data_IF_823730205523
#
_entry.id   IF_823730205523
#
_cell.length_a   1.000
_cell.length_b   1.000
_cell.length_c   1.000
_cell.angle_alpha   90.00
_cell.angle_beta   90.00
_cell.angle_gamma   90.00
#
_symmetry.space_group_name_H-M   'P 1'
#
loop_
_entity.id
_entity.type
_entity.pdbx_description
1 polymer ?
#
# COMPACT_ATOMS: atom_id res chain seq x y z
N UNK A 1 31.34 -64.43 -12.40
CA UNK A 1 31.42 -63.74 -11.26
C UNK A 1 30.76 -62.03 -10.84
N UNK A 2 29.63 -61.95 -11.11
CA UNK A 2 28.90 -60.43 -11.48
C UNK A 2 28.98 -59.58 -9.96
N UNK A 3 29.48 -58.69 -10.10
CA UNK A 3 29.66 -57.69 -8.54
C UNK A 3 28.59 -56.59 -9.11
N UNK A 4 27.54 -56.76 -8.02
CA UNK A 4 26.63 -55.90 -7.42
C UNK A 4 27.05 -54.80 -6.93
N UNK A 5 27.06 -53.36 -7.52
CA UNK A 5 27.55 -52.17 -6.64
C UNK A 5 26.32 -51.93 -6.08
N UNK A 6 26.36 -51.73 -4.82
CA UNK A 6 25.61 -51.40 -3.87
C UNK A 6 25.71 -49.60 -3.55
N UNK A 7 24.83 -48.36 -4.43
CA UNK A 7 24.63 -47.45 -4.26
C UNK A 7 24.35 -47.00 -2.89
N UNK A 8 24.71 -47.17 -1.77
CA UNK A 8 24.35 -46.47 -0.37
C UNK A 8 23.63 -44.89 -0.52
N UNK A 9 22.40 -44.37 -1.15
CA UNK A 9 22.00 -42.98 -1.24
C UNK A 9 22.27 -42.42 0.47
N UNK A 10 23.34 -41.63 0.45
CA UNK A 10 23.09 -40.77 1.43
C UNK A 10 21.71 -39.56 1.82
N UNK A 11 21.06 -40.02 2.35
CA UNK A 11 19.70 -38.99 2.59
C UNK A 11 20.31 -37.83 3.68
N UNK A 12 20.68 -36.64 2.94
CA UNK A 12 20.81 -35.26 3.59
C UNK A 12 19.18 -35.41 4.45
N UNK A 13 19.09 -34.88 5.74
CA UNK A 13 17.93 -34.71 6.29
C UNK A 13 17.74 -33.46 5.44
N UNK A 14 16.37 -33.06 5.20
CA UNK A 14 15.81 -31.54 4.69
C UNK A 14 15.58 -30.74 6.45
N UNK A 15 16.54 -29.94 6.34
CA UNK A 15 16.33 -28.96 7.48
C UNK A 15 15.17 -28.38 7.15
N UNK A 16 14.05 -29.22 7.53
CA UNK A 16 12.39 -28.19 7.41
C UNK A 16 12.62 -27.15 8.28
N UNK A 17 12.73 -25.91 7.65
CA UNK A 17 13.04 -24.74 8.84
C UNK A 17 11.83 -24.37 9.04
N UNK A 18 12.12 -24.47 10.84
CA UNK A 18 10.93 -24.07 11.81
C UNK A 18 10.23 -22.60 11.32
N UNK A 19 8.91 -22.84 11.32
CA UNK A 19 8.25 -21.28 11.25
C UNK A 19 8.55 -20.97 12.53
N UNK A 20 8.31 -19.20 12.17
CA UNK A 20 8.55 -18.28 12.85
C UNK A 20 7.06 -17.73 13.03
N UNK A 21 6.83 -17.04 14.18
CA UNK A 21 5.47 -16.03 14.12
C UNK A 21 4.85 -15.67 13.40
N UNK A 22 5.88 -14.82 12.38
CA UNK A 22 5.63 -14.02 11.23
C UNK A 22 4.93 -15.01 10.38
N UNK A 23 5.21 -16.23 9.95
CA UNK A 23 5.18 -17.28 8.97
C UNK A 23 3.99 -18.07 9.44
N UNK A 24 2.73 -17.71 10.27
CA UNK A 24 1.48 -17.93 10.49
C UNK A 24 0.73 -16.62 10.16
N UNK A 25 1.01 -15.62 10.00
CA UNK A 25 0.35 -14.61 9.49
C UNK A 25 -0.48 -14.85 8.00
N UNK A 26 -1.89 -14.45 8.27
CA UNK A 26 -2.32 -14.51 7.13
C UNK A 26 -3.03 -13.48 6.73
N UNK A 27 -2.26 -12.61 5.70
CA UNK A 27 -2.95 -11.03 5.75
C UNK A 27 -4.42 -10.93 4.91
N UNK A 28 -4.90 -12.35 4.15
CA UNK A 28 -6.05 -12.21 3.46
C UNK A 28 -6.77 -12.56 4.65
N UNK A 29 -6.62 -13.25 5.81
CA UNK A 29 -8.07 -13.54 6.79
C UNK A 29 -8.86 -12.35 7.10
N UNK A 30 -10.02 -12.56 7.11
CA UNK A 30 -11.05 -11.37 7.62
C UNK A 30 -11.19 -10.41 6.35
N UNK A 31 -10.82 -10.18 5.18
CA UNK A 31 -10.87 -9.48 3.94
C UNK A 31 -12.05 -9.59 3.10
N UNK A 32 -12.82 -10.14 3.71
CA UNK A 32 -14.35 -10.58 2.75
C UNK A 32 -14.86 -10.17 3.77
N UNK A 33 -16.17 -8.78 3.37
CA UNK A 33 -16.97 -8.43 4.12
C UNK A 33 -16.77 -7.78 5.06
N UNK A 34 -15.52 -7.05 4.82
CA UNK A 34 -14.76 -6.24 5.57
C UNK A 34 -14.79 -5.03 5.75
N UNK A 35 -14.47 -3.92 6.57
CA UNK A 35 -14.51 -2.58 6.54
C UNK A 35 -13.37 -2.03 5.94
N UNK A 36 -12.93 -0.54 5.35
CA UNK A 36 -11.70 0.04 4.53
C UNK A 36 -10.33 -0.63 5.15
N UNK A 37 -10.20 -0.74 6.99
CA UNK A 37 -8.98 -0.14 7.67
C UNK A 37 -8.65 -1.66 7.39
N UNK A 38 -9.35 -2.89 7.40
CA UNK A 38 -9.01 -4.18 7.03
C UNK A 38 -8.60 -4.85 5.43
N UNK A 39 -7.59 -4.70 5.31
CA UNK A 39 -6.76 -4.68 3.87
C UNK A 39 -5.21 -5.53 4.34
N UNK A 40 -4.95 -6.60 2.87
CA UNK A 40 -3.94 -7.38 2.69
C UNK A 40 -2.44 -6.93 2.48
N UNK A 41 -2.93 -5.51 1.98
CA UNK A 41 -1.53 -4.65 1.74
C UNK A 41 -0.33 -4.28 3.14
N UNK A 42 0.78 -4.76 2.37
CA UNK A 42 2.24 -3.63 3.47
C UNK A 42 1.44 -2.61 4.43
N UNK A 43 2.12 -2.85 5.49
CA UNK A 43 2.08 -1.78 6.56
C UNK A 43 3.39 -2.20 7.51
N UNK A 44 3.55 -1.33 8.44
CA UNK A 44 4.72 -0.91 9.50
C UNK A 44 3.21 -1.03 10.79
N UNK A 45 3.83 -1.81 12.00
CA UNK A 45 3.23 -1.52 13.15
C UNK A 45 2.76 -0.11 13.14
N UNK A 46 1.54 0.04 13.71
CA UNK A 46 0.73 1.53 13.19
C UNK A 46 0.90 2.62 12.03
N UNK A 47 1.93 2.07 11.16
CA UNK A 47 1.66 2.55 10.12
C UNK A 47 1.28 3.72 9.06
N UNK A 48 1.41 5.33 9.10
CA UNK A 48 0.47 5.73 8.26
C UNK A 48 0.60 5.71 7.13
N UNK A 49 1.19 5.07 6.15
CA UNK A 49 1.31 4.51 4.95
C UNK A 49 0.58 2.84 5.37
N UNK A 50 -0.63 2.50 4.29
CA UNK A 50 -1.21 1.25 4.61
C UNK A 50 -1.75 0.90 2.89
N UNK A 51 -0.53 0.74 2.22
CA UNK A 51 -0.36 0.72 1.10
C UNK A 51 -0.92 -0.87 0.49
N UNK A 52 -1.97 -0.60 -0.35
CA UNK A 52 -3.05 -2.08 -0.92
C UNK A 52 -3.82 -1.92 -1.85
N UNK A 53 -3.82 -3.11 -2.51
CA UNK A 53 -4.75 -3.02 -3.63
C UNK A 53 -6.73 -2.68 -3.01
N UNK A 54 -6.76 -1.53 -4.22
CA UNK A 54 -8.32 -1.77 -4.02
C UNK A 54 -9.32 -2.55 -5.16
N UNK A 55 -10.65 -2.92 -4.93
CA UNK A 55 -11.15 -3.62 -6.30
C UNK A 55 -12.34 -3.19 -5.65
N UNK A 56 -13.51 -2.44 -4.69
CA UNK A 56 -14.40 -2.47 -4.83
C UNK A 56 -15.08 -0.97 -5.45
N UNK A 57 -16.03 0.05 -5.54
CA UNK A 57 -16.23 1.10 -5.75
C UNK A 57 -16.09 1.36 -4.07
N UNK A 58 -16.99 3.13 -4.33
CA UNK A 58 -17.32 3.78 -2.83
C UNK A 58 -18.50 3.07 -2.40
N UNK A 59 -18.22 2.49 -2.16
CA UNK A 59 -19.68 1.53 -0.66
C UNK A 59 -19.12 1.37 0.45
N UNK A 60 -20.22 1.41 1.36
CA UNK A 60 -19.80 0.72 2.87
C UNK A 60 -18.98 -0.55 2.90
N UNK A 61 -17.98 -0.46 3.26
CA UNK A 61 -16.88 -1.56 3.70
C UNK A 61 -16.34 -1.85 2.02
N UNK A 62 -15.71 -0.59 1.38
CA UNK A 62 -15.43 -0.41 0.21
C UNK A 62 -13.78 -0.59 0.23
N UNK A 63 -12.84 -0.75 -0.65
CA UNK A 63 -11.54 -0.76 -0.41
C UNK A 63 -10.91 -2.58 -0.77
N UNK A 64 -11.05 -3.69 -0.39
CA UNK A 64 -10.68 -4.74 -0.90
C UNK A 64 -11.21 -6.15 -0.79
N UNK A 65 -12.11 -6.59 -1.30
CA UNK A 65 -12.82 -7.84 -1.00
C UNK A 65 -12.29 -8.79 -1.73
N UNK A 66 -12.04 -10.03 -0.46
CA UNK A 66 -10.92 -11.09 -1.45
C UNK A 66 -11.60 -12.13 -2.38
N UNK A 67 -13.07 -11.76 -2.45
CA UNK A 67 -14.28 -12.18 -3.90
C UNK A 67 -14.05 -12.10 -4.93
N UNK A 68 -13.29 -10.41 -5.11
CA UNK A 68 -13.46 -9.67 -6.29
C UNK A 68 -12.27 -10.12 -7.04
N UNK A 69 -12.13 -10.48 -7.91
CA UNK A 69 -11.14 -10.71 -8.87
C UNK A 69 -10.51 -10.26 -9.84
N UNK A 70 -10.44 -8.59 -9.42
CA UNK A 70 -9.74 -7.45 -10.25
C UNK A 70 -9.20 -6.80 -9.39
N UNK A 71 -8.41 -6.36 -9.69
CA UNK A 71 -8.06 -4.72 -8.74
C UNK A 71 -8.10 -3.67 -9.92
N UNK A 72 -8.25 -1.90 -9.38
CA UNK A 72 -8.60 -1.01 -9.95
C UNK A 72 -6.85 -0.26 -9.45
N UNK A 73 -6.79 -0.43 -8.58
CA UNK A 73 -5.00 0.33 -8.15
C UNK A 73 -4.50 -0.07 -6.86
N UNK A 74 -3.75 0.34 -6.25
CA UNK A 74 -3.18 0.33 -4.97
C UNK A 74 -3.49 1.70 -4.33
N UNK A 75 -4.16 1.86 -3.42
CA UNK A 75 -3.75 3.38 -2.59
C UNK A 75 -3.00 3.31 -0.89
N UNK A 76 -2.48 4.55 -1.14
CA UNK A 76 -1.90 4.68 0.29
C UNK A 76 -2.33 4.69 1.31
N UNK A 77 -3.30 5.21 1.58
CA UNK A 77 -4.02 5.23 3.06
C UNK A 77 -5.44 4.50 3.35
N UNK A 78 -5.43 3.87 4.37
CA UNK A 78 -6.36 2.49 4.61
C UNK A 78 -6.70 3.07 6.07
N UNK A 79 -7.52 3.84 6.13
CA UNK A 79 -7.39 4.51 7.90
C UNK A 79 -8.68 4.91 8.02
N UNK A 80 -9.28 4.87 8.78
CA UNK A 80 -10.76 5.23 9.02
C UNK A 80 -11.07 6.73 9.05
N UNK A 81 -11.91 6.51 7.51
CA UNK A 81 -12.10 8.21 7.11
C UNK A 81 -11.62 8.41 6.37
N UNK A 82 -9.76 8.22 6.04
CA UNK A 82 -8.57 8.48 5.69
C UNK A 82 -8.42 7.46 4.25
N UNK A 83 -7.87 8.13 2.92
CA UNK A 83 -8.33 7.21 1.78
C UNK A 83 -7.37 8.45 1.17
N UNK A 84 -6.56 7.99 0.19
CA UNK A 84 -5.88 8.62 -1.06
C UNK A 84 -4.93 8.40 -1.53
N UNK A 85 -4.31 9.13 -2.74
CA UNK A 85 -3.29 8.75 -3.84
C UNK A 85 -3.14 7.59 -4.28
N UNK A 86 -3.65 7.10 -5.09
CA UNK A 86 -4.27 5.58 -5.73
C UNK A 86 -2.88 5.72 -6.96
N UNK A 87 -2.07 4.40 -7.23
CA UNK A 87 -1.97 4.28 -8.21
C UNK A 87 -1.57 2.93 -9.00
N UNK A 88 -1.66 2.74 -10.53
CA UNK A 88 -2.37 1.73 -10.92
C UNK A 88 -1.31 1.54 -12.22
N UNK A 89 -0.16 0.47 -12.13
CA UNK A 89 0.31 0.31 -13.62
C UNK A 89 -0.79 -0.51 -14.48
N UNK A 90 -0.51 0.17 -15.91
CA UNK A 90 -1.68 -0.94 -16.76
C UNK A 90 -1.13 -0.25 -18.15
N UNK A 91 -1.63 -1.31 -19.59
CA UNK A 91 -1.50 -0.78 -20.65
C UNK A 91 -2.28 -0.62 -21.78
N UNK A 92 -1.94 -0.82 -22.96
CA UNK A 92 -3.31 -0.94 -23.64
C UNK A 92 -3.80 0.26 -24.21
N UNK A 93 -5.52 0.51 -24.53
CA UNK A 93 -6.44 1.67 -25.00
C UNK A 93 -5.98 2.60 -23.74
N UNK A 94 -5.95 3.96 -23.69
CA UNK A 94 -6.44 4.70 -23.00
C UNK A 94 -6.93 4.83 -22.15
N UNK A 95 -7.50 4.94 -21.07
CA UNK A 95 -9.05 4.87 -20.62
C UNK A 95 -8.13 5.38 -18.92
N UNK A 96 -9.60 6.32 -18.53
CA UNK A 96 -9.42 7.06 -17.28
C UNK A 96 -10.80 6.99 -16.46
N UNK A 97 -11.03 5.61 -16.21
CA UNK A 97 -12.20 5.02 -15.48
C UNK A 97 -11.75 3.49 -14.63
N UNK A 98 -12.13 3.53 -13.82
CA UNK A 98 -11.22 2.10 -13.32
C UNK A 98 -12.00 1.11 -13.78
N UNK A 99 -13.76 1.14 -13.96
CA UNK A 99 -14.31 0.01 -15.30
C UNK A 99 -14.81 -1.37 -13.81
N UNK A 100 -15.15 -2.04 -13.88
CA UNK A 100 -15.87 -3.38 -13.07
C UNK A 100 -15.23 -4.64 -13.45
N UNK A 101 -14.95 -5.26 -12.87
CA UNK A 101 -14.43 -6.94 -13.19
C UNK A 101 -14.75 -7.51 -14.41
N UNK A 102 -16.07 -7.11 -14.57
CA UNK A 102 -16.66 -7.61 -16.11
C UNK A 102 -16.48 -6.87 -17.41
N UNK A 103 -15.78 -5.54 -17.38
CA UNK A 103 -16.13 -5.10 -18.07
C UNK A 103 -14.39 -5.04 -18.57
N UNK A 104 -14.61 -4.90 -20.54
CA UNK A 104 -13.27 -5.27 -21.43
C UNK A 104 -12.13 -4.25 -20.30
N UNK A 105 -11.18 -4.78 -20.79
CA UNK A 105 -10.11 -4.08 -20.88
C UNK A 105 -9.05 -3.47 -21.78
N UNK A 106 -9.64 -3.84 -23.44
CA UNK A 106 -9.08 -3.10 -24.77
C UNK A 106 -10.42 -3.02 -25.18
N UNK A 107 -10.42 -1.60 -26.23
CA UNK A 107 -11.65 -1.41 -26.91
C UNK A 107 -12.60 -0.27 -26.03
N UNK A 108 -13.78 -0.47 -26.74
CA UNK A 108 -15.08 0.82 -26.09
C UNK A 108 -15.46 0.24 -24.82
N UNK A 109 -15.60 1.00 -24.24
CA UNK A 109 -15.70 0.94 -22.66
C UNK A 109 -15.23 0.38 -21.86
N UNK A 110 -14.03 -0.05 -22.18
CA UNK A 110 -12.39 -0.21 -21.65
C UNK A 110 -11.99 0.29 -20.04
N UNK A 111 -11.92 -0.18 -19.15
CA UNK A 111 -11.17 -0.01 -18.31
C UNK A 111 -10.01 -0.63 -17.57
N UNK A 112 -8.81 0.22 -17.01
CA UNK A 112 -8.15 0.30 -16.29
C UNK A 112 -7.49 -0.55 -15.60
N UNK A 113 -8.39 -1.05 -15.05
CA UNK A 113 -8.83 -2.33 -14.19
C UNK A 113 -7.48 -3.54 -14.53
N UNK A 114 -7.13 -4.72 -14.31
CA UNK A 114 -7.05 -5.73 -14.39
C UNK A 114 -7.71 -7.03 -13.35
N UNK A 115 -7.73 -7.44 -14.15
CA UNK A 115 -8.03 -9.40 -13.38
C UNK A 115 -6.65 -9.65 -13.07
N UNK A 116 -7.24 -10.66 -11.96
CA UNK A 116 -5.85 -11.72 -11.25
C UNK A 116 -6.79 -12.72 -10.22
N UNK A 117 -5.76 -13.60 -10.54
CA UNK A 117 -6.26 -15.25 -9.73
C UNK A 117 -6.16 -15.13 -8.08
N UNK A 118 -6.73 -15.74 -7.42
CA UNK A 118 -6.38 -15.28 -6.30
C UNK A 118 -5.37 -16.44 -6.10
N UNK A 119 -4.80 -17.20 -6.92
CA UNK A 119 -3.40 -17.84 -6.75
C UNK A 119 -2.46 -17.13 -7.05
N UNK A 120 -2.31 -15.94 -7.97
CA UNK A 120 -1.71 -15.29 -8.41
C UNK A 120 -1.52 -13.77 -7.36
N UNK A 121 -1.95 -13.81 -6.34
CA UNK A 121 -1.50 -12.78 -5.44
C UNK A 121 -0.84 -13.67 -3.80
N UNK A 122 -0.29 -12.58 -3.50
CA UNK A 122 0.83 -13.39 -2.31
C UNK A 122 0.77 -12.11 -1.23
N UNK A 123 0.92 -12.21 0.04
CA UNK A 123 0.91 -11.27 1.36
C UNK A 123 0.86 -11.40 2.47
N UNK A 124 2.07 -10.88 2.87
CA UNK A 124 2.59 -10.89 4.54
C UNK A 124 2.91 -10.03 5.20
N UNK A 125 2.97 -9.51 6.48
CA UNK A 125 2.82 -8.45 6.98
C UNK A 125 4.67 -7.60 6.22
N UNK A 126 3.91 -6.64 5.91
CA UNK A 126 5.24 -5.96 5.00
C UNK A 126 5.21 -5.96 3.87
N UNK A 127 4.44 -7.04 2.97
CA UNK A 127 4.84 -6.91 1.56
C UNK A 127 3.65 -7.70 0.82
N UNK A 128 3.19 -7.30 -0.29
CA UNK A 128 2.07 -8.14 -1.26
C UNK A 128 2.68 -8.01 -2.28
N UNK A 129 2.06 -8.67 -3.07
CA UNK A 129 2.35 -9.07 -4.62
C UNK A 129 0.96 -9.49 -5.55
N UNK A 130 0.69 -9.15 -6.46
CA UNK A 130 -0.14 -9.77 -7.09
C UNK A 130 0.58 -9.62 -9.33
N UNK A 131 -0.68 -10.84 -9.89
CA UNK A 131 0.13 -10.67 -10.62
C UNK A 131 -1.44 -10.26 -12.28
N UNK A 132 -0.62 -8.91 -12.30
CA UNK A 132 -1.82 -8.47 -13.13
C UNK A 132 -2.19 -8.67 -14.60
N UNK A 133 -3.34 -9.82 -14.79
CA UNK A 133 -3.34 -10.68 -15.95
C UNK A 133 -3.81 -9.65 -17.62
N UNK A 134 -3.97 -8.72 -17.34
CA UNK A 134 -4.74 -8.08 -18.24
C UNK A 134 -3.79 -7.19 -18.82
N UNK A 135 -3.19 -6.61 -18.15
CA UNK A 135 -2.01 -6.17 -18.77
C UNK A 135 -0.40 -6.92 -18.73
N UNK A 136 -0.41 -8.36 -18.00
CA UNK A 136 0.79 -8.90 -18.04
C UNK A 136 1.82 -8.28 -17.28
N UNK A 137 1.67 -7.31 -16.12
CA UNK A 137 2.06 -6.62 -14.85
C UNK A 137 2.09 -6.75 -13.95
N UNK A 138 3.80 -7.80 -13.39
CA UNK A 138 3.44 -8.51 -12.09
C UNK A 138 3.89 -7.10 -10.84
N UNK A 139 3.06 -6.28 -9.74
CA UNK A 139 2.90 -5.68 -8.80
C UNK A 139 3.03 -6.41 -7.52
N UNK A 140 3.95 -5.26 -7.17
CA UNK A 140 4.86 -5.53 -5.89
C UNK A 140 4.62 -4.73 -4.63
N UNK A 141 4.40 -4.67 -3.60
CA UNK A 141 4.29 -3.72 -2.60
C UNK A 141 5.31 -3.46 -1.12
N UNK A 142 5.55 -2.48 -0.70
CA UNK A 142 6.38 -2.90 0.53
C UNK A 142 5.95 -0.97 1.42
N UNK A 143 6.22 -0.70 2.35
CA UNK A 143 6.16 -0.05 3.13
C UNK A 143 6.72 0.32 4.45
N UNK A 144 7.12 1.36 4.23
CA UNK A 144 7.58 1.90 5.66
C UNK A 144 6.64 2.62 6.39
N UNK A 145 7.08 3.20 7.28
CA UNK A 145 5.79 4.29 8.66
C UNK A 145 5.45 4.99 7.54
N UNK A 146 5.93 5.74 7.00
CA UNK A 146 5.37 7.00 6.02
C UNK A 146 5.45 6.60 4.28
N UNK A 147 6.46 6.22 4.22
CA UNK A 147 6.76 5.76 2.76
C UNK A 147 6.26 4.64 2.10
N UNK A 148 5.28 4.65 1.27
CA UNK A 148 5.59 3.83 0.08
C UNK A 148 6.27 3.27 -0.54
N UNK A 149 6.80 1.84 -1.43
CA UNK A 149 7.43 1.31 -2.24
C UNK A 149 7.03 0.68 -3.17
N UNK A 150 6.76 0.99 -4.44
CA UNK A 150 6.10 -0.42 -5.31
C UNK A 150 7.58 -0.59 -6.49
N UNK A 151 7.14 -1.85 -6.66
CA UNK A 151 7.58 -2.67 -7.81
C UNK A 151 7.41 -2.96 -8.89
N UNK A 152 7.51 -2.92 -10.07
CA UNK A 152 6.44 -2.98 -11.34
C UNK A 152 7.70 -3.45 -12.33
N UNK A 153 7.24 -4.85 -12.80
CA UNK A 153 7.63 -5.48 -13.72
C UNK A 153 6.76 -5.55 -15.25
N UNK A 154 7.27 -4.87 -15.88
CA UNK A 154 6.19 -3.93 -17.24
C UNK A 154 6.84 -5.33 -18.17
N UNK A 155 6.08 -5.05 -18.82
CA UNK A 155 6.04 -6.72 -20.08
C UNK A 155 6.73 -5.59 -21.20
N UNK A 156 7.55 -6.07 -22.17
CA UNK A 156 7.43 -5.25 -23.72
C UNK A 156 6.56 -5.01 -24.08
N UNK A 157 5.71 -3.72 -23.94
CA UNK A 157 5.34 -2.66 -24.37
C UNK A 157 4.98 -1.27 -24.74
N UNK A 158 4.70 -0.82 -25.80
CA UNK A 158 5.08 1.01 -26.03
C UNK A 158 4.09 1.77 -25.70
N UNK A 159 2.79 0.82 -24.57
CA UNK A 159 1.95 1.84 -23.99
C UNK A 159 1.66 1.41 -22.33
N UNK A 160 2.81 0.78 -21.85
CA UNK A 160 3.05 0.97 -20.46
C UNK A 160 2.63 2.16 -19.67
N UNK A 161 1.81 2.45 -18.54
CA UNK A 161 1.55 3.27 -17.78
C UNK A 161 1.46 3.16 -16.66
N UNK A 162 2.19 4.10 -15.80
CA UNK A 162 1.45 4.02 -14.53
C UNK A 162 0.66 5.13 -13.96
N UNK A 163 -0.68 5.22 -14.02
CA UNK A 163 -1.62 5.87 -13.38
C UNK A 163 -1.71 6.44 -11.90
N UNK A 164 -1.88 8.06 -11.88
CA UNK A 164 -2.10 8.59 -10.29
C UNK A 164 -3.48 9.01 -10.38
N UNK A 165 -3.34 8.49 -9.42
CA UNK A 165 -5.27 9.15 -8.91
C UNK A 165 -5.22 10.08 -7.79
N UNK A 166 -6.20 10.78 -7.57
CA UNK A 166 -6.34 11.65 -6.40
C UNK A 166 -7.95 12.01 -5.84
N UNK A 167 -8.93 11.28 -7.12
CA UNK A 167 -9.88 10.64 -6.55
C UNK A 167 -10.13 9.29 -6.37
N UNK A 168 -10.66 8.81 -5.89
CA UNK A 168 -10.26 7.52 -5.49
C UNK A 168 -11.84 6.40 -4.55
N UNK A 169 -12.23 5.32 -4.77
CA UNK A 169 -12.68 4.58 -4.25
C UNK A 169 -12.77 4.97 -2.66
N UNK A 170 -13.72 4.66 -1.95
CA UNK A 170 -13.26 4.71 -0.26
C UNK A 170 -14.47 3.94 0.35
N UNK A 171 -14.48 3.51 2.01
CA UNK A 171 -15.94 3.12 2.77
C UNK A 171 -17.03 4.55 2.67
N UNK A 172 -16.45 5.55 3.08
CA UNK A 172 -17.46 6.61 3.31
C UNK A 172 -17.41 7.48 1.66
N UNK A 173 -18.14 8.17 1.68
CA UNK A 173 -18.19 9.91 0.39
C UNK A 173 -16.78 10.40 0.52
N UNK A 174 -16.02 10.54 -0.21
CA UNK A 174 -14.96 11.04 -0.73
C UNK A 174 -14.72 12.18 -1.69
N UNK A 175 -15.02 13.20 -0.92
CA UNK A 175 -15.07 14.44 -2.14
C UNK A 175 -13.73 15.05 -2.14
N UNK A 176 -13.35 15.29 -2.91
CA UNK A 176 -12.05 16.07 -3.28
C UNK A 176 -11.73 17.46 -3.40
N UNK A 177 -12.02 18.45 -2.61
CA UNK A 177 -12.46 19.69 -2.86
C UNK A 177 -11.40 20.70 -3.63
N UNK A 178 -9.43 20.04 -3.15
CA UNK A 178 -8.77 20.89 -4.05
C UNK A 178 -7.45 20.07 -4.08
N UNK A 179 -7.06 19.74 -5.46
CA UNK A 179 -5.98 19.11 -5.64
C UNK A 179 -5.13 19.44 -6.59
N UNK A 180 -3.33 19.30 -6.77
CA UNK A 180 -2.75 19.24 -7.50
C UNK A 180 -1.77 18.19 -7.23
N UNK A 181 -1.10 18.06 -9.05
CA UNK A 181 -0.18 17.12 -9.18
C UNK A 181 0.66 17.88 -9.94
N UNK A 182 2.38 18.09 -9.94
CA UNK A 182 3.27 18.69 -10.48
C UNK A 182 4.37 17.98 -10.25
N UNK A 183 4.83 17.77 -11.96
CA UNK A 183 5.81 17.02 -12.22
C UNK A 183 7.50 17.95 -12.25
N UNK A 184 7.87 17.35 -11.13
CA UNK A 184 8.93 18.15 -11.13
C UNK A 184 10.33 17.79 -12.07
N UNK A 185 10.58 16.81 -12.55
CA UNK A 185 11.45 16.26 -12.93
C UNK A 185 11.00 14.63 -13.78
N UNK A 186 11.96 13.95 -15.07
CA UNK A 186 11.10 13.04 -15.19
C UNK A 186 11.08 11.80 -14.61
N UNK A 187 11.95 12.17 -12.91
CA UNK A 187 11.53 11.04 -12.10
C UNK A 187 11.06 11.40 -10.68
N UNK A 188 10.38 12.35 -10.96
CA UNK A 188 9.57 13.30 -9.41
C UNK A 188 8.79 13.79 -9.65
N UNK A 189 7.66 13.52 -9.19
CA UNK A 189 6.27 14.13 -8.59
C UNK A 189 5.93 14.71 -7.32
N UNK A 190 5.84 15.44 -7.66
CA UNK A 190 5.01 16.12 -6.24
C UNK A 190 3.40 16.52 -6.01
N UNK A 191 2.84 16.39 -5.32
CA UNK A 191 1.08 17.01 -4.80
C UNK A 191 0.50 17.19 -3.74
N UNK A 192 -0.70 17.79 -3.97
CA UNK A 192 -1.60 17.52 -2.60
C UNK A 192 -2.93 17.17 -2.96
N UNK A 193 -3.93 16.82 -1.92
CA UNK A 193 -5.62 16.33 -2.42
C UNK A 193 -6.30 16.74 -1.00
N UNK A 194 -6.44 17.54 -1.12
CA UNK A 194 -7.69 18.44 0.06
C UNK A 194 -8.76 17.41 -0.12
N UNK A 195 -9.28 16.63 1.04
CA UNK A 195 -10.15 15.71 0.80
C UNK A 195 -11.13 15.74 1.76
N UNK A 196 -12.34 15.81 1.36
CA UNK A 196 -13.40 15.29 2.43
C UNK A 196 -13.91 14.45 2.73
N UNK A 197 -13.74 13.52 3.69
CA UNK A 197 -14.52 11.73 4.10
C UNK A 197 -16.08 12.12 4.79
N UNK A 198 -16.89 12.30 3.56
CA UNK A 198 -18.35 12.98 4.26
C UNK A 198 -18.71 13.02 5.61
N UNK A 199 -19.22 13.98 5.65
CA UNK A 199 -19.19 14.82 7.63
C UNK A 199 -18.24 14.20 8.51
N UNK A 200 -17.81 12.99 8.30
CA UNK A 200 -16.84 12.55 9.47
C UNK A 200 -15.22 13.76 9.59
N UNK A 201 -14.52 13.47 8.58
CA UNK A 201 -13.24 14.67 8.43
C UNK A 201 -12.81 15.10 7.40
N UNK A 202 -11.92 16.12 7.17
CA UNK A 202 -11.50 17.02 6.17
C UNK A 202 -9.81 16.99 6.34
N UNK A 203 -8.67 16.72 5.22
CA UNK A 203 -7.75 16.67 5.66
C UNK A 203 -7.10 16.62 4.17
N UNK A 204 -5.70 16.91 4.46
CA UNK A 204 -5.10 17.83 3.61
C UNK A 204 -4.02 16.48 3.33
N UNK A 205 -3.75 15.46 2.13
CA UNK A 205 -2.65 14.49 2.24
C UNK A 205 -1.28 15.26 1.05
N UNK A 206 -0.81 15.45 1.61
CA UNK A 206 0.86 15.58 0.71
C UNK A 206 1.61 14.74 0.36
N UNK A 207 2.52 14.75 -1.07
CA UNK A 207 3.09 13.49 -1.52
C UNK A 207 4.01 13.66 -2.34
N UNK A 208 5.51 13.08 -2.18
CA UNK A 208 6.29 13.18 -2.82
C UNK A 208 6.50 11.46 -3.50
N UNK A 209 6.48 11.51 -5.02
CA UNK A 209 6.92 10.73 -5.59
C UNK A 209 8.05 10.27 -7.19
N UNK A 210 8.67 9.59 -6.18
CA UNK A 210 10.20 9.29 -6.96
C UNK A 210 10.12 8.38 -7.60
N UNK A 211 10.69 8.44 -8.82
CA UNK A 211 10.83 6.73 -10.11
C UNK A 211 12.58 6.48 -10.45
N UNK A 212 12.89 5.26 -10.41
CA UNK A 212 13.76 4.76 -10.34
C UNK A 212 14.32 4.88 -11.90
N UNK A 213 13.41 5.11 -12.51
CA UNK A 213 13.81 5.15 -13.97
C UNK A 213 12.82 6.74 -15.02
N UNK A 214 13.30 7.35 -15.69
CA UNK A 214 12.97 8.75 -16.26
C UNK A 214 11.55 7.89 -17.06
N UNK A 215 10.24 8.95 -16.94
CA UNK A 215 9.25 8.68 -17.52
C UNK A 215 9.51 9.59 -18.98
N UNK A 216 8.98 8.43 -19.87
CA UNK A 216 8.86 9.27 -21.03
C UNK A 216 7.96 10.75 -21.19
N UNK A 217 6.57 10.29 -21.16
CA UNK A 217 5.58 11.50 -20.91
C UNK A 217 5.31 11.73 -19.68
N UNK A 218 4.80 12.75 -19.31
CA UNK A 218 3.73 13.47 -18.39
C UNK A 218 1.93 13.78 -18.48
N UNK A 219 1.12 13.30 -18.79
CA UNK A 219 -0.20 13.54 -18.87
C UNK A 219 -1.18 13.72 -18.20
N UNK A 220 -1.74 14.86 -17.69
CA UNK A 220 -3.02 14.93 -16.71
C UNK A 220 -4.07 15.50 -17.05
N UNK A 221 -5.28 14.81 -16.41
CA UNK A 221 -6.99 14.95 -16.70
C UNK A 221 -7.56 15.10 -16.00
N UNK A 222 -8.88 15.59 -16.03
CA UNK A 222 -9.60 15.99 -15.00
C UNK A 222 -11.35 15.73 -15.67
N UNK A 223 -11.92 15.35 -14.78
CA UNK A 223 -13.29 15.10 -15.09
C UNK A 223 -13.17 13.84 -16.50
N UNK A 224 -12.16 12.85 -16.47
CA UNK A 224 -11.85 11.72 -17.22
C UNK A 224 -11.84 12.06 -18.66
N UNK A 225 -10.80 13.43 -19.04
CA UNK A 225 -10.78 13.94 -20.43
C UNK A 225 -9.27 14.95 -19.87
N UNK A 226 -8.30 14.17 -20.84
CA UNK A 226 -6.90 14.43 -21.00
C UNK A 226 -6.63 15.82 -21.21
N UNK A 227 -5.86 16.61 -20.52
CA UNK A 227 -5.69 18.03 -20.45
C UNK A 227 -4.43 17.96 -21.47
N UNK A 228 -4.35 19.51 -21.86
CA UNK A 228 -3.16 19.82 -22.60
C UNK A 228 -1.77 19.79 -21.78
N UNK A 229 -0.89 19.38 -22.61
CA UNK A 229 0.72 19.21 -22.26
C UNK A 229 0.86 20.77 -21.08
N UNK A 230 1.15 20.19 -19.93
CA UNK A 230 1.53 21.01 -19.09
C UNK A 230 2.49 19.72 -17.60
N UNK A 231 2.69 20.60 -17.01
CA UNK A 231 3.76 20.14 -15.41
C UNK A 231 2.90 20.36 -14.23
N UNK A 232 1.99 21.05 -14.56
CA UNK A 232 1.15 21.33 -13.37
C UNK A 232 -0.73 20.70 -13.31
N UNK A 233 -0.92 19.90 -12.90
CA UNK A 233 -2.80 19.62 -12.90
C UNK A 233 -3.43 19.93 -11.53
N UNK A 234 -4.02 20.88 -11.87
CA UNK A 234 -4.83 21.44 -11.09
C UNK A 234 -6.14 21.32 -11.18
N UNK A 235 -7.19 21.04 -9.89
CA UNK A 235 -8.53 20.68 -10.15
C UNK A 235 -8.98 20.29 -9.00
N UNK A 236 -11.01 20.19 -8.89
CA UNK A 236 -11.26 19.45 -7.98
C UNK A 236 -11.89 18.22 -8.18
N UNK A 237 -12.68 17.16 -7.36
CA UNK A 237 -13.80 15.98 -7.84
C UNK A 237 -12.79 15.25 -8.67
N UNK A 238 -12.36 15.25 -9.67
CA UNK A 238 -11.85 14.30 -10.55
C UNK A 238 -10.63 14.56 -11.49
N UNK A 239 -9.82 14.20 -10.92
CA UNK A 239 -8.32 14.36 -11.28
C UNK A 239 -7.30 13.40 -10.92
N UNK A 240 -6.14 13.39 -11.77
CA UNK A 240 -5.11 12.23 -12.20
C UNK A 240 -4.04 12.71 -13.26
N UNK A 241 -3.04 11.79 -12.85
CA UNK A 241 -1.94 12.07 -14.10
C UNK A 241 -1.40 10.59 -14.38
N UNK A 242 -0.87 10.44 -15.38
CA UNK A 242 0.12 9.47 -15.60
C UNK A 242 1.16 9.52 -16.59
N UNK A 243 2.04 8.39 -15.91
CA UNK A 243 3.69 8.57 -16.81
C UNK A 243 3.73 7.57 -17.82
N UNK A 244 4.46 7.32 -19.01
CA UNK A 244 4.59 6.63 -19.75
C UNK A 244 5.69 6.13 -19.68
N UNK A 245 6.08 4.34 -19.54
CA UNK A 245 7.07 4.06 -19.89
C UNK A 245 7.00 2.44 -21.25
N UNK A 246 7.12 2.91 -22.38
CA UNK A 246 7.38 2.11 -23.26
C UNK A 246 8.85 1.44 -23.54
N UNK A 247 8.41 0.05 -23.49
CA UNK A 247 9.56 -0.51 -23.28
C UNK A 247 9.95 -1.73 -24.57
N UNK A 248 10.80 -1.95 -24.77
CA UNK A 248 11.62 -2.89 -25.71
C UNK A 248 11.73 -4.27 -25.13
N UNK A 249 11.95 -4.52 -24.02
CA UNK A 249 11.97 -5.93 -23.32
C UNK A 249 11.46 -5.74 -21.88
N UNK A 250 10.99 -6.84 -20.98
CA UNK A 250 10.90 -6.49 -19.74
C UNK A 250 11.70 -5.64 -18.72
N UNK A 251 11.14 -4.67 -18.37
CA UNK A 251 11.95 -3.83 -17.31
C UNK A 251 11.17 -3.15 -15.79
N UNK A 252 12.13 -3.74 -14.58
CA UNK A 252 11.43 -3.04 -13.28
C UNK A 252 11.57 -1.73 -13.59
N UNK A 253 10.29 -0.97 -13.09
CA UNK A 253 10.10 0.23 -12.88
C UNK A 253 9.89 0.16 -10.92
N UNK A 254 10.69 0.96 -10.12
CA UNK A 254 10.14 1.31 -8.92
C UNK A 254 10.20 3.10 -8.92
N UNK A 255 8.43 2.57 -7.76
CA UNK A 255 8.55 4.24 -6.80
C UNK A 255 8.43 3.98 -5.83
N UNK A 256 8.96 5.28 -4.92
CA UNK A 256 9.13 5.21 -3.43
C UNK A 256 7.91 6.79 -3.56
N UNK A 257 7.28 6.36 -2.65
CA UNK A 257 6.12 7.44 -1.93
C UNK A 257 6.17 7.87 -1.02
N UNK A 258 6.84 9.48 -0.59
CA UNK A 258 6.70 9.59 0.88
C UNK A 258 5.31 10.99 0.81
N UNK A 259 4.15 10.41 2.36
CA UNK A 259 3.27 11.08 2.92
C UNK A 259 3.29 12.04 3.60
N UNK A 260 2.57 12.99 4.12
CA UNK A 260 2.49 13.47 5.42
C UNK A 260 0.91 14.27 5.36
N UNK A 261 0.61 14.59 6.08
CA UNK A 261 -0.82 15.28 6.54
C UNK A 261 -0.41 16.78 6.82
N UNK A 262 0.78 17.11 6.91
CA UNK A 262 1.28 18.52 7.25
C UNK A 262 1.74 19.46 6.03
N UNK A 263 2.56 18.69 4.99
CA UNK A 263 3.36 19.58 3.68
C UNK A 263 3.66 18.64 3.13
N UNK A 264 4.22 19.40 1.81
CA UNK A 264 5.29 19.17 1.02
C UNK A 264 6.80 18.83 0.98
N UNK A 265 7.09 19.69 2.25
CA UNK A 265 8.69 19.51 2.57
C UNK A 265 8.73 17.90 3.59
N UNK A 266 7.13 17.90 4.62
CA UNK A 266 7.44 16.88 5.34
C UNK A 266 7.04 15.33 4.79
N UNK A 267 6.50 15.69 3.71
CA UNK A 267 6.18 14.36 2.73
C UNK A 267 7.55 13.86 2.81
N UNK A 268 8.65 15.10 1.55
CA UNK A 268 9.92 14.94 1.33
C UNK A 268 10.66 14.21 2.35
N UNK A 269 10.64 14.89 3.77
CA UNK A 269 11.53 14.62 5.02
C UNK A 269 11.18 12.86 5.23
N UNK A 270 9.88 12.78 5.20
CA UNK A 270 10.00 10.89 5.49
C UNK A 270 10.17 10.03 4.64
N UNK A 271 10.05 10.30 3.19
CA UNK A 271 10.53 9.51 2.40
C UNK A 271 12.41 9.73 2.53
N UNK A 272 12.83 10.52 2.51
CA UNK A 272 14.37 10.94 2.63
C UNK A 272 14.88 9.81 3.88
N UNK A 273 14.23 10.21 5.01
CA UNK A 273 14.80 9.63 6.22
C UNK A 273 14.59 8.24 6.39
N UNK A 274 13.53 7.82 5.96
CA UNK A 274 12.83 6.02 6.16
C UNK A 274 13.64 5.75 5.01
N UNK A 275 13.79 5.65 3.95
CA UNK A 275 14.43 5.13 3.02
C UNK A 275 16.73 5.36 3.16
N UNK A 276 16.55 6.09 3.82
CA UNK A 276 18.11 6.45 3.89
C UNK A 276 18.92 5.39 3.64
N UNK A 277 18.53 4.02 4.28
CA UNK A 277 19.14 2.92 4.65
C UNK A 277 19.10 1.73 3.49
N UNK A 278 17.96 1.72 2.71
CA UNK A 278 18.00 0.97 1.62
C UNK A 278 17.96 1.38 0.09
N UNK A 279 17.45 3.10 0.15
CA UNK A 279 17.85 3.82 -0.96
C UNK A 279 16.91 2.80 -2.46
N UNK A 280 16.82 1.96 -3.29
CA UNK A 280 16.20 1.55 -3.91
C UNK A 280 15.77 -0.02 -3.57
N UNK A 281 16.61 -0.48 -2.72
CA UNK A 281 16.69 -1.95 -2.52
C UNK A 281 15.33 -2.23 -1.30
N UNK A 282 14.58 -3.07 -2.77
CA UNK A 282 13.16 -2.96 -2.34
C UNK A 282 13.38 -4.37 -1.81
N UNK A 283 14.18 -5.51 -1.96
CA UNK A 283 14.19 -6.53 -1.32
C UNK A 283 14.93 -6.78 -0.11
N UNK A 284 15.94 -5.69 0.16
CA UNK A 284 16.14 -5.63 1.66
C UNK A 284 15.18 -4.83 2.40
N UNK A 285 14.67 -4.10 2.04
CA UNK A 285 13.46 -3.49 2.92
C UNK A 285 12.26 -4.31 3.46
N UNK A 286 11.80 -5.04 2.28
CA UNK A 286 10.50 -6.39 2.58
C UNK A 286 11.62 -7.28 3.31
N UNK A 287 12.34 -7.43 3.81
CA UNK A 287 13.45 -8.58 4.67
C UNK A 287 13.51 -6.97 6.01
N UNK A 288 13.95 -6.43 5.98
CA UNK A 288 13.78 -5.49 6.91
C UNK A 288 12.44 -5.82 7.82
N UNK A 289 11.22 -5.30 7.09
CA UNK A 289 9.98 -5.23 7.43
C UNK A 289 9.85 -6.20 8.11
N UNK A 290 10.13 -8.13 7.45
CA UNK A 290 9.62 -9.29 8.06
C UNK A 290 10.36 -9.23 9.55
N UNK A 291 11.69 -8.45 9.31
CA UNK A 291 12.20 -8.73 10.76
C UNK A 291 11.62 -8.38 11.85
N UNK A 292 11.13 -6.98 11.81
CA UNK A 292 10.52 -5.69 12.33
C UNK A 292 8.96 -6.61 12.92
N UNK A 293 8.06 -6.88 12.06
CA UNK A 293 7.22 -7.62 12.51
C UNK A 293 7.44 -8.85 12.92
N UNK A 294 8.22 -9.91 12.79
CA UNK A 294 8.50 -11.07 13.54
C UNK A 294 8.98 -10.82 15.11
N UNK A 295 9.61 -10.03 15.07
CA UNK A 295 10.22 -9.16 16.46
C UNK A 295 9.19 -8.82 17.48
N UNK A 296 8.01 -8.15 16.59
CA UNK A 296 6.69 -7.73 17.79
C UNK A 296 6.05 -8.63 17.88
N UNK A 297 6.11 -10.35 17.00
CA UNK A 297 5.32 -10.99 16.86
C UNK A 297 5.53 -11.96 17.99
N UNK A 298 7.20 -11.87 18.17
CA UNK A 298 7.84 -12.75 19.26
C UNK A 298 7.74 -12.39 20.47
N UNK A 299 6.51 -11.61 20.74
CA UNK A 299 6.20 -10.69 22.16
C UNK A 299 5.74 -11.50 23.22
N UNK A 300 4.54 -12.54 22.23
CA UNK A 300 4.09 -13.71 22.95
C UNK A 300 4.43 -14.84 21.94
N UNK A 301 5.06 -15.69 22.65
CA UNK A 301 5.10 -17.07 21.91
C UNK A 301 3.75 -17.94 22.81
N UNK A 302 3.14 -18.85 21.77
CA UNK A 302 2.31 -20.06 21.40
C UNK A 302 2.24 -21.16 21.56
N UNK A 303 2.38 -22.12 22.08
CA UNK A 303 2.47 -23.55 22.23
C UNK A 303 1.26 -24.10 21.48
N UNK A 304 1.24 -25.58 21.27
CA UNK A 304 0.38 -26.22 20.71
C UNK A 304 0.52 -26.71 19.19
N UNK A 305 -0.24 -27.91 19.18
CA UNK A 305 0.12 -29.24 17.57
C UNK A 305 -0.84 -28.45 16.59
N UNK A 306 -1.71 -27.50 16.88
CA UNK A 306 -2.71 -26.81 16.11
C UNK A 306 -2.27 -25.96 15.00
N UNK A 307 -1.74 -25.42 14.00
CA UNK A 307 -1.03 -24.84 12.89
C UNK A 307 -2.74 -23.83 12.64
N UNK A 308 -3.89 -23.78 12.28
CA UNK A 308 -5.18 -23.20 12.73
C UNK A 308 -5.19 -22.59 13.67
N UNK A 309 -4.77 -22.45 14.69
CA UNK A 309 -4.71 -21.70 16.01
C UNK A 309 -3.70 -20.89 16.31
N UNK A 310 -2.47 -20.96 15.98
CA UNK A 310 -1.30 -20.60 15.66
C UNK A 310 -1.61 -19.66 14.36
N UNK A 311 -2.04 -19.68 13.15
CA UNK A 311 -2.39 -19.20 12.31
C UNK A 311 -3.71 -17.99 12.65
N UNK A 312 -4.78 -18.25 13.08
CA UNK A 312 -5.46 -17.17 14.20
C UNK A 312 -5.19 -16.04 15.05
N UNK A 313 -4.13 -17.15 15.85
CA UNK A 313 -3.40 -16.24 16.97
C UNK A 313 -2.54 -14.78 16.29
N UNK A 314 -1.72 -15.34 15.56
CA UNK A 314 -0.60 -14.69 15.26
C UNK A 314 -1.65 -13.62 14.06
N UNK A 315 -2.30 -13.88 12.91
CA UNK A 315 -2.43 -12.83 12.34
C UNK A 315 -4.14 -11.92 13.48
N UNK A 316 -4.38 -12.27 14.20
CA UNK A 316 -5.15 -11.46 14.77
C UNK A 316 -4.08 -10.12 15.89
N UNK A 317 -3.26 -11.07 16.67
CA UNK A 317 -2.20 -10.00 16.80
C UNK A 317 -1.33 -9.07 15.88
N UNK A 318 -1.38 -9.54 14.73
CA UNK A 318 -0.99 -8.39 14.13
C UNK A 318 -1.71 -7.36 13.72
N UNK A 319 -3.01 -7.70 13.39
CA UNK A 319 -4.13 -6.50 13.15
C UNK A 319 -4.52 -5.30 14.50
N UNK A 320 -3.94 -6.36 15.70
CA UNK A 320 -3.86 -5.30 16.74
C UNK A 320 -3.07 -3.96 16.57
N UNK A 321 -1.91 -4.26 15.63
CA UNK A 321 -1.14 -3.03 15.53
C UNK A 321 -0.88 -2.75 13.81
N UNK A 322 -2.25 -2.95 13.27
CA UNK A 322 -2.32 -2.57 11.96
C UNK A 322 -3.42 -1.40 12.35
N UNK A 323 -4.92 -1.79 13.03
CA UNK A 323 -5.96 -1.12 13.39
C UNK A 323 -5.80 0.46 13.42
N UNK A 324 -4.70 1.09 14.24
CA UNK A 324 -4.37 2.55 14.49
C UNK A 324 -3.51 2.71 13.25
N UNK A 325 -3.15 4.35 13.55
CA UNK A 325 -2.61 4.85 12.06
C UNK A 325 -1.49 6.13 13.12
N UNK A 326 -0.33 6.39 12.65
CA UNK A 326 0.57 7.11 13.26
C UNK A 326 0.33 8.62 12.09
N UNK A 327 -0.37 9.59 12.69
CA UNK A 327 -0.50 11.16 11.78
C UNK A 327 0.85 12.12 12.36
N UNK A 328 1.64 11.73 12.86
CA UNK A 328 2.94 12.24 12.65
C UNK A 328 3.98 11.98 12.05
N UNK A 329 4.32 13.08 11.41
CA UNK A 329 5.97 12.95 10.67
C UNK A 329 7.36 12.77 11.24
N UNK A 330 8.06 12.22 10.50
CA UNK A 330 9.52 11.68 11.22
C UNK A 330 10.20 12.79 12.11
N UNK A 331 9.75 13.75 11.91
CA UNK A 331 10.74 15.33 12.76
C UNK A 331 9.11 15.19 14.21
N UNK A 332 8.09 14.64 14.16
CA UNK A 332 7.30 14.83 14.91
C UNK A 332 6.33 15.87 14.88
N UNK A 333 6.13 16.46 13.90
CA UNK A 333 4.73 17.46 13.64
C UNK A 333 3.53 16.47 12.96
N UNK A 334 2.89 17.37 13.78
CA UNK A 334 1.12 16.74 13.31
C UNK A 334 0.39 17.81 13.05
N UNK A 335 -0.48 17.29 12.38
CA UNK A 335 -2.11 18.33 11.77
C UNK A 335 -3.23 17.75 13.95
N UNK A 336 -3.53 18.76 14.30
CA UNK A 336 -4.16 18.29 15.68
C UNK A 336 -5.94 18.29 15.00
N UNK A 337 -6.95 17.84 15.78
CA UNK A 337 -8.06 17.71 15.54
C UNK A 337 -8.87 19.37 15.53
N UNK A 338 -8.10 20.38 15.50
CA UNK A 338 -8.60 21.58 15.59
C UNK A 338 -8.05 22.51 14.09
N UNK A 339 -7.16 21.32 13.23
CA UNK A 339 -6.96 21.77 12.30
C UNK A 339 -5.28 22.85 12.35
N UNK A 340 -4.10 22.54 13.40
CA UNK A 340 -3.21 22.88 13.59
C UNK A 340 -1.97 22.74 13.56
N UNK A 341 -1.02 22.93 13.20
CA UNK A 341 0.38 22.23 13.14
C UNK A 341 1.04 21.96 14.41
N UNK A 342 0.85 20.86 15.26
CA UNK A 342 2.02 20.73 16.39
C UNK A 342 2.78 19.83 16.74
N UNK A 343 3.78 19.91 17.34
CA UNK A 343 5.12 19.45 17.48
C UNK A 343 4.38 18.68 18.61
N UNK A 344 5.37 17.18 18.39
CA UNK A 344 5.58 16.06 19.95
C UNK A 344 6.55 16.60 20.95
N UNK A 345 6.25 16.40 22.14
CA UNK A 345 7.43 16.76 23.06
C UNK A 345 8.39 16.06 23.03
N UNK A 346 9.66 15.91 23.49
CA UNK A 346 10.62 15.51 22.90
C UNK A 346 11.16 13.67 22.96
N UNK A 347 10.09 14.00 23.99
CA UNK A 347 10.24 12.20 24.71
C UNK A 347 8.82 11.40 24.21
N UNK A 348 8.25 11.63 22.90
CA UNK A 348 6.90 10.74 22.74
C UNK A 348 7.83 10.75 21.11
N UNK A 349 7.56 9.39 20.56
CA UNK A 349 8.15 9.16 19.62
C UNK A 349 7.10 9.06 18.26
N UNK A 350 5.75 8.94 18.38
CA UNK A 350 4.81 9.22 17.42
C UNK A 350 3.51 9.91 18.34
N UNK A 351 2.94 10.66 17.13
CA UNK A 351 1.32 10.77 17.49
C UNK A 351 0.36 9.81 16.81
N UNK A 352 -0.38 8.58 17.43
CA UNK A 352 -1.30 7.61 17.14
C UNK A 352 -2.71 8.05 17.09
N UNK A 353 -3.40 8.41 15.53
CA UNK A 353 -4.82 8.62 15.47
C UNK A 353 -5.44 7.16 15.48
N UNK A 354 -6.81 7.19 15.02
CA UNK A 354 -7.71 6.21 14.60
C UNK A 354 -9.04 6.61 14.94
N UNK A 355 -9.76 5.89 15.10
CA UNK A 355 -11.32 5.45 15.80
C UNK A 355 -11.33 4.70 16.67
N UNK A 356 -12.41 4.87 17.61
CA UNK A 356 -13.04 4.20 18.74
C UNK A 356 -12.30 3.60 19.71
N UNK A 357 -11.49 4.57 20.07
CA UNK A 357 -10.62 4.27 21.40
C UNK A 357 -11.64 3.54 22.44
N UNK A 358 -12.90 4.31 22.29
CA UNK A 358 -13.54 3.60 23.27
C UNK A 358 -13.57 2.32 23.47
N UNK A 359 -13.61 1.29 22.14
CA UNK A 359 -13.79 0.03 22.46
C UNK A 359 -12.60 -0.60 22.92
N UNK A 360 -11.22 0.34 23.07
CA UNK A 360 -9.70 -0.46 22.78
C UNK A 360 -9.49 -0.84 24.35
N UNK A 361 -10.76 0.04 25.58
CA UNK A 361 -10.29 -0.07 26.86
C UNK A 361 -10.36 -1.52 27.27
N UNK A 362 -11.33 -1.94 26.58
CA UNK A 362 -11.27 -3.84 27.07
C UNK A 362 -10.96 -4.94 26.68
N UNK A 363 -9.89 -4.38 25.19
CA UNK A 363 -8.85 -5.44 24.79
C UNK A 363 -7.54 -4.54 24.39
N UNK A 364 -7.34 -3.70 23.12
CA UNK A 364 -6.06 -3.43 23.05
C UNK A 364 -5.17 -2.85 23.76
N UNK A 365 -6.01 -2.04 24.69
CA UNK A 365 -5.21 -1.36 25.46
C UNK A 365 -4.50 -1.75 26.70
N UNK A 366 -4.97 -3.06 27.18
CA UNK A 366 -4.73 -4.08 27.85
C UNK A 366 -3.53 -4.66 27.18
N UNK A 367 -3.65 -5.47 26.16
CA UNK A 367 -2.88 -5.82 25.26
C UNK A 367 -1.89 -5.53 25.22
N UNK A 368 -1.91 -3.79 24.60
CA UNK A 368 -0.44 -2.87 24.58
C UNK A 368 0.33 -2.83 25.82
N UNK A 369 -0.34 -2.18 26.70
CA UNK A 369 0.03 -2.16 27.97
C UNK A 369 1.21 -3.35 28.90
N UNK A 370 0.79 -4.96 28.29
CA UNK A 370 1.59 -6.16 28.50
C UNK A 370 2.42 -6.48 27.42
N UNK A 371 2.50 -6.28 26.06
CA UNK A 371 3.32 -6.85 24.80
C UNK A 371 4.22 -5.60 24.59
N UNK A 372 3.57 -4.10 24.96
CA UNK A 372 4.58 -3.11 23.75
C UNK A 372 4.02 -1.84 24.69
N UNK A 373 4.76 -1.89 25.68
CA UNK A 373 4.31 -0.52 26.63
C UNK A 373 4.88 0.78 26.38
N UNK A 374 6.04 0.46 25.53
CA UNK A 374 6.59 1.65 24.23
C UNK A 374 5.75 2.02 23.32
N UNK A 375 4.31 1.33 22.61
CA UNK A 375 3.92 1.94 22.04
C UNK A 375 3.08 3.16 22.04
#
# INVERSE_FOLDING_TARGET
MLFLLIMIGIAFPGYTQKKEPIDYVNSFMGTSNSRWMLFPGPTMPNGMVKLSPDNQGNVWQGGYEYSVGSIHGFSHLHGWTMAGLLTMPTNGDLTLKPGTPDEPFKGANAGYHSRYRPDGQKASPGYYAVDLIDSHIKAELTATERTGVQRYSLPKDSSNRIMIQLNIPAEYAYELKDARITKVSNTEIRGYAKSYSGWFNEYTLYFVMQFSKSFKDFKGYTDQKELPEGKEISGSKDIGAYVTYPTSKEEQVLIRTGISFVSLDQAALNLKTELKDFDWDFDALVKHNREVWNSLLKTIEVEGDSETDKVKFYTNLYRCFTGKMIMSDVNGKYTDAVENVQQLPAHRKVMIGGDAYWNTFWNLNLLWTLSSPET
#
